data_IF_773045190652
#
_entry.id   IF_773045190652
#
_cell.length_a   1.000
_cell.length_b   1.000
_cell.length_c   1.000
_cell.angle_alpha   90.00
_cell.angle_beta   90.00
_cell.angle_gamma   90.00
#
_symmetry.space_group_name_H-M   'P 1'
#
loop_
_entity.id
_entity.type
_entity.pdbx_description
1 polymer ?
#
# COMPACT_ATOMS: atom_id res chain seq x y z
N UNK A 1 -3.71 36.78 -5.19
CA UNK A 1 -3.59 37.17 -6.43
C UNK A 1 -3.48 35.28 -7.02
N UNK A 2 -4.88 34.94 -8.21
CA UNK A 2 -4.81 33.57 -8.48
C UNK A 2 -4.19 32.98 -9.52
N UNK A 3 -3.16 32.03 -8.97
CA UNK A 3 -1.75 31.12 -9.81
C UNK A 3 -1.99 31.14 -11.05
N UNK A 4 -2.74 31.10 -11.84
CA UNK A 4 -3.27 31.16 -13.31
C UNK A 4 -4.04 32.43 -13.79
N UNK A 5 -3.67 32.74 -15.18
CA UNK A 5 -4.71 33.72 -15.61
C UNK A 5 -4.61 33.54 -17.32
N UNK A 6 -5.64 34.08 -17.63
CA UNK A 6 -5.48 33.87 -19.45
C UNK A 6 -4.68 35.04 -20.12
N UNK A 7 -4.27 34.55 -21.32
CA UNK A 7 -3.14 35.74 -22.11
C UNK A 7 -3.26 35.21 -23.56
N UNK A 8 -3.41 36.57 -24.60
CA UNK A 8 -3.66 36.64 -25.87
C UNK A 8 -2.17 35.73 -26.63
N UNK A 9 -1.15 35.96 -26.25
CA UNK A 9 0.00 35.52 -26.94
C UNK A 9 0.75 34.74 -25.87
N UNK A 10 0.79 33.18 -26.34
CA UNK A 10 1.54 32.17 -25.84
C UNK A 10 3.07 32.59 -26.20
N UNK A 11 3.25 32.77 -26.71
CA UNK A 11 4.81 33.03 -26.70
C UNK A 11 5.75 34.19 -25.53
N UNK A 12 4.52 34.71 -24.73
CA UNK A 12 5.40 35.81 -24.03
C UNK A 12 5.68 34.98 -22.07
N UNK A 13 5.43 33.23 -22.62
CA UNK A 13 4.89 32.56 -21.31
C UNK A 13 6.42 32.68 -21.03
N UNK A 14 6.66 32.05 -19.18
CA UNK A 14 7.88 31.70 -18.95
C UNK A 14 7.42 29.72 -18.75
N UNK A 15 7.98 29.15 -19.74
CA UNK A 15 7.62 28.00 -19.87
C UNK A 15 8.76 26.78 -18.61
N UNK A 16 9.57 27.31 -17.87
CA UNK A 16 10.45 27.52 -17.11
C UNK A 16 9.66 26.70 -15.91
N UNK A 17 8.58 27.36 -15.76
CA UNK A 17 7.48 27.55 -13.79
C UNK A 17 6.34 27.07 -14.76
N UNK A 18 6.16 27.62 -15.82
CA UNK A 18 4.40 27.63 -15.96
C UNK A 18 4.21 26.71 -17.50
N UNK A 19 2.97 26.39 -17.83
CA UNK A 19 2.63 26.07 -19.23
C UNK A 19 1.39 26.38 -19.34
N UNK A 20 1.46 26.46 -20.68
CA UNK A 20 0.42 27.28 -21.31
C UNK A 20 -0.86 26.05 -22.22
N UNK A 21 -2.07 26.13 -21.73
CA UNK A 21 -3.28 25.22 -22.16
C UNK A 21 -3.98 25.67 -23.20
N UNK A 22 -4.61 25.42 -24.03
CA UNK A 22 -5.58 25.80 -25.05
C UNK A 22 -7.25 24.89 -25.08
N UNK A 23 -7.92 25.39 -24.44
CA UNK A 23 -9.10 25.38 -24.32
C UNK A 23 -10.05 24.50 -26.02
N UNK A 24 -10.82 23.89 -25.66
CA UNK A 24 -11.86 23.82 -27.25
C UNK A 24 -12.63 24.89 -28.01
N UNK A 25 -12.28 26.02 -26.60
CA UNK A 25 -13.28 27.28 -27.41
C UNK A 25 -12.19 28.26 -28.10
N UNK A 26 -10.95 27.89 -27.72
CA UNK A 26 -9.56 29.00 -28.68
C UNK A 26 -9.00 29.13 -27.41
N UNK A 27 -9.23 29.58 -25.74
CA UNK A 27 -8.59 30.29 -25.66
C UNK A 27 -7.24 29.73 -24.53
N UNK A 28 -6.54 30.82 -23.76
CA UNK A 28 -5.17 30.38 -23.90
C UNK A 28 -4.86 30.54 -22.37
N UNK A 29 -4.67 29.69 -21.44
CA UNK A 29 -4.65 29.21 -19.70
C UNK A 29 -3.47 29.47 -19.68
N UNK A 30 -2.96 30.48 -18.79
CA UNK A 30 -1.32 30.20 -18.23
C UNK A 30 -1.28 29.35 -16.68
N UNK A 31 -0.69 28.39 -17.11
CA UNK A 31 -1.05 27.78 -15.69
C UNK A 31 0.28 27.17 -14.33
N UNK A 32 0.79 27.47 -13.49
CA UNK A 32 1.90 26.25 -13.30
C UNK A 32 1.95 25.06 -13.47
N UNK A 33 2.92 24.26 -13.83
CA UNK A 33 3.69 23.19 -14.32
C UNK A 33 3.14 21.86 -13.50
N UNK A 34 2.99 22.56 -11.90
CA UNK A 34 2.98 21.58 -10.97
C UNK A 34 1.17 21.36 -10.51
N UNK A 35 0.43 21.83 -11.13
CA UNK A 35 -1.50 21.60 -11.36
C UNK A 35 -1.38 20.16 -12.44
N UNK A 36 -0.71 20.09 -13.26
CA UNK A 36 -0.62 19.02 -14.18
C UNK A 36 0.29 17.66 -13.90
N UNK A 37 1.39 17.85 -13.11
CA UNK A 37 2.25 17.15 -12.41
C UNK A 37 1.53 15.50 -12.00
N UNK A 38 0.01 15.71 -11.96
CA UNK A 38 0.03 14.40 -11.07
C UNK A 38 -0.70 13.20 -12.51
N UNK A 39 -0.80 14.17 -13.91
CA UNK A 39 -1.32 13.40 -14.76
C UNK A 39 -0.45 12.89 -15.72
N UNK A 40 0.05 11.59 -15.48
CA UNK A 40 1.43 11.29 -16.22
C UNK A 40 1.58 11.23 -17.26
N UNK A 41 0.17 11.37 -18.27
CA UNK A 41 0.70 11.84 -19.52
C UNK A 41 0.83 13.26 -20.36
N UNK A 42 0.55 14.25 -19.17
CA UNK A 42 1.16 15.21 -19.31
C UNK A 42 2.60 15.46 -18.86
N UNK A 43 3.31 14.85 -17.98
CA UNK A 43 4.12 15.23 -17.18
C UNK A 43 5.36 14.54 -17.79
N UNK A 44 4.98 13.36 -18.73
CA UNK A 44 6.16 12.81 -19.52
C UNK A 44 6.19 13.56 -20.87
N UNK A 45 5.39 13.75 -21.34
CA UNK A 45 5.28 14.50 -22.96
C UNK A 45 4.94 16.04 -23.13
N UNK A 46 3.76 16.53 -22.63
CA UNK A 46 3.21 18.09 -22.45
C UNK A 46 3.98 18.97 -21.70
N UNK A 47 4.38 18.47 -21.02
CA UNK A 47 5.04 19.73 -19.38
C UNK A 47 6.50 20.03 -19.83
N UNK A 48 6.94 19.22 -20.76
CA UNK A 48 8.67 19.67 -21.09
C UNK A 48 8.87 19.91 -22.28
N UNK A 49 7.69 20.34 -23.20
CA UNK A 49 7.58 20.94 -24.59
C UNK A 49 7.30 22.38 -23.62
N UNK A 50 7.88 23.38 -24.63
CA UNK A 50 7.72 24.73 -24.61
C UNK A 50 6.71 25.15 -25.62
N UNK A 51 5.62 24.45 -25.94
CA UNK A 51 4.58 24.98 -26.64
C UNK A 51 3.15 24.72 -25.99
N UNK A 52 2.33 25.54 -26.44
CA UNK A 52 0.79 25.65 -25.97
C UNK A 52 0.34 23.49 -26.40
N UNK A 53 -0.27 23.14 -25.12
CA UNK A 53 -1.47 21.91 -25.50
C UNK A 53 -2.59 22.20 -25.75
N UNK A 54 -3.56 21.62 -26.07
CA UNK A 54 -5.13 21.69 -26.53
C UNK A 54 -5.11 20.61 -25.20
N UNK A 55 -6.18 21.21 -24.45
CA UNK A 55 -7.13 20.63 -23.44
C UNK A 55 -8.72 20.08 -23.87
N UNK A 56 -8.87 18.82 -23.52
CA UNK A 56 -10.10 18.54 -23.97
C UNK A 56 -11.02 19.03 -23.35
N UNK A 57 -11.35 20.00 -23.02
CA UNK A 57 -12.25 20.97 -22.34
C UNK A 57 -12.55 21.58 -22.28
N UNK A 58 -13.97 22.68 -22.31
CA UNK A 58 -13.71 24.46 -22.27
C UNK A 58 -14.09 24.66 -21.42
N UNK A 59 -13.82 26.60 -21.67
CA UNK A 59 -13.61 27.30 -20.57
C UNK A 59 -13.71 27.36 -19.01
N UNK A 60 -15.33 27.01 -19.23
CA UNK A 60 -16.07 27.10 -18.04
C UNK A 60 -15.38 26.34 -16.80
N UNK A 61 -15.25 24.60 -17.70
CA UNK A 61 -15.14 23.45 -16.87
C UNK A 61 -13.48 23.91 -16.71
N UNK A 62 -12.44 24.33 -17.41
CA UNK A 62 -11.36 24.60 -17.26
C UNK A 62 -10.79 25.70 -15.59
N UNK A 63 -11.72 26.47 -15.78
CA UNK A 63 -12.10 27.47 -14.79
C UNK A 63 -12.53 27.01 -13.44
N UNK A 64 -13.22 25.73 -12.91
CA UNK A 64 -13.40 25.02 -11.87
C UNK A 64 -12.41 23.75 -11.62
N UNK A 65 -11.79 23.46 -12.59
CA UNK A 65 -10.80 22.72 -12.65
C UNK A 65 -9.82 23.51 -12.04
N UNK A 66 -8.84 24.77 -12.51
CA UNK A 66 -7.74 25.46 -12.00
C UNK A 66 -8.30 25.78 -10.38
N UNK A 67 -9.11 25.99 -10.30
CA UNK A 67 -10.03 26.69 -8.72
C UNK A 67 -9.70 24.80 -7.71
N UNK A 68 -9.73 23.96 -8.28
CA UNK A 68 -10.05 22.89 -7.30
C UNK A 68 -8.16 22.36 -7.56
N UNK A 69 -7.37 22.49 -8.85
CA UNK A 69 -6.04 22.04 -8.72
C UNK A 69 -5.30 23.42 -7.65
N UNK A 70 -5.97 24.53 -7.45
CA UNK A 70 -4.93 25.43 -6.72
C UNK A 70 -5.47 25.17 -5.50
N UNK A 71 -6.84 24.82 -5.12
CA UNK A 71 -6.67 23.85 -3.63
C UNK A 71 -6.10 22.92 -3.27
N UNK A 72 -5.88 21.71 -4.56
CA UNK A 72 -5.74 20.83 -4.24
C UNK A 72 -4.42 20.80 -3.97
N UNK A 73 -3.47 22.00 -4.00
CA UNK A 73 -2.00 22.25 -4.11
C UNK A 73 -1.54 23.06 -2.55
N UNK A 74 -2.83 23.60 -1.94
CA UNK A 74 -2.92 23.88 -0.52
C UNK A 74 -3.52 23.02 0.57
N UNK A 75 -4.05 22.11 0.27
CA UNK A 75 -5.07 21.33 1.02
C UNK A 75 -3.99 19.87 0.44
N UNK A 76 -4.46 18.65 1.99
CA UNK A 76 -4.15 17.42 1.26
C UNK A 76 -5.05 16.90 0.48
N UNK A 77 -4.65 16.07 -0.61
CA UNK A 77 -5.36 15.41 -1.74
C UNK A 77 -6.65 15.03 -0.63
N UNK A 78 -7.05 14.37 -0.07
CA UNK A 78 -8.07 13.85 0.85
C UNK A 78 -8.99 15.12 1.30
N UNK A 79 -8.97 15.79 1.11
CA UNK A 79 -9.70 17.21 1.21
C UNK A 79 -10.17 17.52 -0.53
N UNK A 80 -9.87 16.83 -1.29
CA UNK A 80 -10.05 17.81 -3.03
C UNK A 80 -10.74 16.35 -3.08
N UNK A 81 -10.79 14.85 -2.73
CA UNK A 81 -11.77 13.86 -2.82
C UNK A 81 -12.35 13.64 -2.39
N UNK A 82 -12.81 14.33 -1.17
CA UNK A 82 -14.45 14.73 -0.51
C UNK A 82 -15.37 15.46 -1.59
N UNK A 83 -14.83 16.47 -2.04
CA UNK A 83 -15.68 17.62 -2.39
C UNK A 83 -16.00 17.13 -4.19
N UNK A 84 -14.96 16.17 -4.54
CA UNK A 84 -15.49 15.39 -6.08
C UNK A 84 -16.05 13.79 -5.90
N UNK A 85 -16.22 13.28 -4.54
CA UNK A 85 -17.40 12.44 -4.28
C UNK A 85 -18.44 12.49 -4.14
N UNK A 86 -18.79 14.01 -3.71
CA UNK A 86 -20.21 14.12 -3.17
C UNK A 86 -20.63 13.56 -1.92
N UNK A 87 -21.54 14.09 -1.30
CA UNK A 87 -22.18 13.01 -0.67
C UNK A 87 -23.27 11.91 -1.31
N UNK A 88 -22.78 10.64 -0.49
CA UNK A 88 -23.18 9.40 -1.24
C UNK A 88 -22.60 8.87 -3.12
N UNK A 89 -21.38 8.98 -2.51
CA UNK A 89 -19.79 8.73 -3.66
C UNK A 89 -20.41 8.99 -5.23
N UNK A 90 -21.04 10.11 -5.20
CA UNK A 90 -21.75 10.78 -6.73
C UNK A 90 -21.07 11.63 -7.23
N UNK A 91 -20.44 11.82 -8.46
CA UNK A 91 -19.70 12.47 -8.76
C UNK A 91 -20.41 13.94 -9.02
N UNK A 92 -19.32 15.25 -8.57
CA UNK A 92 -20.47 16.77 -8.92
C UNK A 92 -21.19 16.69 -10.15
N UNK A 93 -22.09 17.86 -9.61
CA UNK A 93 -22.89 17.71 -10.66
C UNK A 93 -22.37 18.30 -12.20
N UNK A 94 -21.83 19.68 -12.17
CA UNK A 94 -20.73 19.76 -12.90
C UNK A 94 -19.53 18.77 -14.10
N UNK A 95 -19.77 17.61 -13.61
CA UNK A 95 -19.05 16.44 -14.32
C UNK A 95 -19.71 15.45 -14.70
N UNK A 96 -20.93 15.64 -14.49
CA UNK A 96 -22.20 14.62 -15.45
C UNK A 96 -22.32 14.74 -16.52
N UNK A 97 -22.27 16.61 -16.96
CA UNK A 97 -22.25 16.34 -18.33
C UNK A 97 -21.16 16.21 -19.35
N UNK A 98 -20.07 15.70 -18.80
CA UNK A 98 -18.76 15.67 -19.98
C UNK A 98 -18.53 14.35 -19.99
N UNK A 99 -17.76 14.50 -21.65
CA UNK A 99 -17.88 12.92 -22.33
C UNK A 99 -16.84 12.36 -21.38
N UNK A 100 -16.86 10.98 -22.01
CA UNK A 100 -15.64 10.10 -21.41
C UNK A 100 -14.33 10.71 -21.55
N UNK A 101 -13.87 11.26 -22.13
CA UNK A 101 -12.53 11.84 -22.77
C UNK A 101 -12.03 12.62 -22.18
N UNK A 102 -12.96 13.73 -21.40
CA UNK A 102 -13.11 14.82 -20.75
C UNK A 102 -13.31 14.64 -19.41
N UNK A 103 -13.38 13.40 -19.08
CA UNK A 103 -13.85 12.93 -17.19
C UNK A 103 -12.29 12.50 -17.30
N UNK A 104 -11.85 11.53 -18.08
CA UNK A 104 -10.49 11.03 -17.92
C UNK A 104 -9.32 12.37 -17.24
N UNK A 105 -9.66 13.24 -18.74
CA UNK A 105 -8.72 14.01 -18.70
C UNK A 105 -8.89 14.96 -17.19
N UNK A 106 -9.90 14.89 -16.59
CA UNK A 106 -10.24 15.95 -15.71
C UNK A 106 -9.82 15.20 -14.12
N UNK A 107 -9.62 13.81 -14.44
CA UNK A 107 -9.64 12.81 -13.53
C UNK A 107 -8.30 12.60 -13.56
N UNK A 108 -7.68 12.92 -14.21
CA UNK A 108 -5.95 12.21 -14.76
C UNK A 108 -5.28 13.41 -13.85
N UNK A 109 -6.04 14.41 -14.10
CA UNK A 109 -5.03 16.31 -13.38
C UNK A 109 -5.68 16.15 -11.81
N UNK A 110 -6.84 15.21 -11.43
CA UNK A 110 -7.00 15.72 -10.03
C UNK A 110 -5.73 14.47 -9.30
N UNK A 111 -5.57 13.96 -9.67
CA UNK A 111 -4.58 12.77 -9.25
C UNK A 111 -6.07 11.78 -9.20
N UNK A 112 -6.74 11.65 -9.48
CA UNK A 112 -8.17 11.03 -9.13
C UNK A 112 -8.24 9.87 -10.06
N UNK A 113 -8.53 8.93 -9.73
CA UNK A 113 -8.13 7.65 -10.75
C UNK A 113 -9.77 7.53 -11.62
N UNK A 114 -9.65 7.68 -13.30
CA UNK A 114 -10.61 7.74 -13.65
C UNK A 114 -11.52 6.30 -13.73
N UNK A 115 -10.78 5.17 -12.90
CA UNK A 115 -11.44 3.38 -12.39
C UNK A 115 -12.62 4.12 -11.70
N UNK A 116 -13.94 4.27 -12.41
CA UNK A 116 -15.38 4.16 -11.91
C UNK A 116 -15.37 2.81 -10.74
N UNK A 117 -15.11 2.50 -9.94
CA UNK A 117 -14.62 1.22 -9.30
C UNK A 117 -15.61 0.27 -9.75
N UNK A 118 -15.09 -0.46 -11.32
CA UNK A 118 -15.59 -1.18 -11.96
C UNK A 118 -15.94 -2.68 -10.93
N UNK A 119 -17.01 -2.53 -10.91
CA UNK A 119 -17.63 -4.16 -10.06
C UNK A 119 -16.62 -5.46 -10.52
N UNK A 120 -15.24 -5.58 -10.38
CA UNK A 120 -14.31 -6.44 -10.70
C UNK A 120 -13.84 -7.64 -9.68
N UNK A 121 -15.04 -8.74 -9.77
CA UNK A 121 -14.76 -9.92 -8.74
C UNK A 121 -13.11 -10.28 -8.49
N UNK A 122 -13.11 -11.00 -7.21
CA UNK A 122 -11.97 -11.22 -6.78
C UNK A 122 -12.07 -12.65 -7.37
N UNK A 123 -13.13 -13.60 -7.73
CA UNK A 123 -13.46 -14.86 -7.87
C UNK A 123 -13.87 -14.76 -9.37
N UNK A 124 -13.82 -16.22 -9.70
CA UNK A 124 -14.54 -16.52 -10.83
C UNK A 124 -15.73 -16.60 -10.81
N UNK A 125 -16.31 -17.43 -9.52
CA UNK A 125 -17.48 -18.04 -8.83
C UNK A 125 -18.25 -16.85 -8.59
N UNK A 126 -19.18 -16.36 -9.14
CA UNK A 126 -20.49 -14.99 -8.93
C UNK A 126 -20.82 -14.96 -7.82
N UNK A 127 -20.98 -16.33 -7.19
CA UNK A 127 -21.40 -15.83 -5.64
C UNK A 127 -21.02 -16.92 -4.31
N UNK A 128 -21.10 -16.25 -3.51
CA UNK A 128 -20.34 -17.36 -2.55
C UNK A 128 -21.10 -18.86 -2.25
N UNK A 129 -19.98 -19.37 -1.75
CA UNK A 129 -20.57 -20.60 -1.06
C UNK A 129 -21.54 -20.10 0.67
N UNK A 130 -22.17 -21.18 0.79
CA UNK A 130 -23.20 -21.24 2.21
C UNK A 130 -21.72 -21.38 3.25
N UNK A 131 -21.94 -20.76 4.18
CA UNK A 131 -20.94 -20.35 5.74
C UNK A 131 -20.20 -19.38 5.07
N UNK A 132 -19.86 -19.27 4.33
CA UNK A 132 -18.01 -18.09 3.98
C UNK A 132 -18.40 -16.99 4.40
N UNK A 133 -17.39 -16.16 4.95
CA UNK A 133 -17.03 -15.38 5.79
C UNK A 133 -16.36 -14.08 4.57
N UNK A 134 -17.50 -13.19 4.44
CA UNK A 134 -17.38 -12.03 3.32
C UNK A 134 -16.83 -10.74 3.88
N UNK A 135 -16.05 -10.17 3.06
CA UNK A 135 -16.12 -8.90 3.50
C UNK A 135 -17.07 -7.65 2.65
N UNK A 136 -18.00 -7.16 3.82
CA UNK A 136 -19.11 -6.53 2.97
C UNK A 136 -19.18 -4.68 3.49
N UNK A 137 -19.22 -4.24 2.82
CA UNK A 137 -19.61 -2.16 2.71
C UNK A 137 -21.29 -2.16 3.05
N UNK A 138 -21.64 -1.51 4.51
CA UNK A 138 -22.63 -1.47 4.59
C UNK A 138 -23.56 0.05 3.89
N UNK A 139 -24.52 -0.32 2.64
CA UNK A 139 -24.85 0.51 1.86
C UNK A 139 -25.84 1.66 2.56
N UNK A 140 -27.15 0.56 3.52
CA UNK A 140 -28.29 1.60 4.07
C UNK A 140 -28.52 0.29 5.20
N UNK A 141 -29.20 1.33 6.38
CA UNK A 141 -29.57 0.72 7.14
C UNK A 141 -30.96 0.84 7.44
N UNK A 142 -31.44 0.07 7.34
CA UNK A 142 -33.43 0.39 7.66
C UNK A 142 -33.83 -0.48 9.19
N UNK A 143 -35.07 -0.46 9.47
CA UNK A 143 -34.81 -0.83 10.66
C UNK A 143 -35.35 -2.00 10.85
N UNK A 144 -35.57 -3.17 9.76
CA UNK A 144 -35.66 -4.46 9.57
C UNK A 144 -34.32 -5.11 9.07
N UNK A 145 -33.78 -4.61 8.61
CA UNK A 145 -32.53 -5.04 8.04
C UNK A 145 -31.51 -4.02 7.61
N UNK A 146 -30.11 -4.27 7.03
CA UNK A 146 -29.27 -3.76 6.58
C UNK A 146 -28.77 -4.51 5.11
N UNK A 147 -28.67 -3.43 4.04
CA UNK A 147 -28.19 -3.54 3.07
C UNK A 147 -26.60 -3.55 2.54
N UNK A 148 -25.97 -4.23 2.29
CA UNK A 148 -24.70 -4.47 2.14
C UNK A 148 -24.42 -4.49 0.69
N UNK A 149 -22.84 -4.20 0.47
CA UNK A 149 -22.62 -4.57 -0.59
C UNK A 149 -21.26 -5.73 -0.39
N UNK A 150 -21.28 -7.08 -1.02
CA UNK A 150 -20.38 -7.99 -0.99
C UNK A 150 -18.82 -7.06 -1.85
N UNK A 151 -17.84 -6.93 -1.10
CA UNK A 151 -16.76 -6.11 -2.43
C UNK A 151 -16.03 -6.93 -3.03
N UNK A 152 -15.75 -8.40 -2.74
CA UNK A 152 -15.19 -9.31 -2.98
C UNK A 152 -16.12 -9.43 -4.52
N UNK A 153 -17.31 -9.69 -4.51
CA UNK A 153 -18.01 -10.59 -5.33
C UNK A 153 -18.90 -9.35 -6.71
N UNK A 154 -17.83 -8.34 -6.75
CA UNK A 154 -18.14 -7.29 -7.91
C UNK A 154 -19.25 -6.22 -7.26
N UNK A 155 -19.57 -6.10 -5.54
CA UNK A 155 -20.23 -5.52 -5.19
C UNK A 155 -21.72 -5.74 -5.02
N UNK A 156 -22.31 -6.81 -5.38
CA UNK A 156 -23.29 -7.51 -5.64
C UNK A 156 -24.31 -7.22 -3.91
N UNK A 157 -25.21 -7.34 -4.16
CA UNK A 157 -26.58 -6.63 -2.81
C UNK A 157 -26.41 -7.89 -1.75
N UNK A 158 -26.73 -7.77 -0.62
CA UNK A 158 -26.63 -8.45 0.40
C UNK A 158 -27.67 -8.23 1.48
N UNK A 159 -27.97 -8.85 2.03
CA UNK A 159 -29.18 -8.17 3.16
C UNK A 159 -29.09 -9.13 4.36
N UNK A 160 -28.64 -8.20 5.42
CA UNK A 160 -27.96 -8.87 6.90
C UNK A 160 -29.50 -8.20 7.75
N UNK A 161 -30.15 -9.66 8.03
CA UNK A 161 -31.54 -9.07 8.94
C UNK A 161 -31.38 -8.70 10.45
N UNK A 162 -31.98 -8.01 11.64
CA UNK A 162 -31.33 -7.32 12.45
C UNK A 162 -31.65 -8.49 13.71
N UNK A 163 -32.26 -10.23 12.95
CA UNK A 163 -32.27 -11.18 13.99
C UNK A 163 -30.86 -11.36 13.91
N UNK A 164 -29.94 -11.34 12.69
CA UNK A 164 -28.42 -11.49 12.51
C UNK A 164 -27.08 -10.32 12.67
N UNK A 165 -27.67 -9.33 13.40
CA UNK A 165 -26.34 -8.64 13.28
C UNK A 165 -26.10 -8.57 14.62
N UNK A 166 -26.63 -8.99 16.03
CA UNK A 166 -26.25 -8.90 17.11
C UNK A 166 -26.68 -10.23 17.98
N UNK A 167 -26.34 -10.65 18.98
CA UNK A 167 -26.76 -11.93 20.14
C UNK A 167 -27.42 -11.02 21.45
N UNK A 168 -27.44 -9.31 21.25
CA UNK A 168 -27.74 -9.06 22.77
C UNK A 168 -28.62 -8.21 21.93
N UNK A 169 -29.97 -7.99 22.86
CA UNK A 169 -30.93 -6.57 22.36
C UNK A 169 -30.54 -5.81 22.92
N UNK A 170 -30.50 -4.68 21.65
CA UNK A 170 -30.06 -3.28 21.39
C UNK A 170 -31.17 -2.23 21.06
N UNK A 171 -31.35 -1.14 21.49
CA UNK A 171 -32.23 0.12 21.58
C UNK A 171 -32.23 0.79 19.79
N UNK A 172 -30.71 0.30 19.15
CA UNK A 172 -30.71 1.32 18.37
C UNK A 172 -29.77 0.25 17.34
N UNK A 173 -30.43 0.52 15.92
CA UNK A 173 -29.13 -0.20 15.30
C UNK A 173 -27.54 0.35 14.55
N UNK A 174 -28.19 1.85 14.16
CA UNK A 174 -27.23 2.78 14.09
C UNK A 174 -26.08 3.06 15.19
N UNK A 175 -25.99 2.18 16.50
CA UNK A 175 -24.79 2.27 16.95
C UNK A 175 -23.90 1.01 16.77
N UNK A 176 -24.05 -0.20 16.21
CA UNK A 176 -23.72 -1.00 15.89
C UNK A 176 -23.21 -1.46 14.45
N UNK A 177 -24.24 -1.20 13.49
CA UNK A 177 -23.58 -0.64 12.05
C UNK A 177 -24.04 0.40 11.55
N UNK A 178 -22.77 1.25 11.26
CA UNK A 178 -22.93 2.55 10.57
C UNK A 178 -22.81 2.04 8.70
N UNK A 179 -23.57 3.23 8.25
CA UNK A 179 -23.60 3.30 6.78
C UNK A 179 -22.19 3.76 6.39
N UNK A 180 -21.44 3.58 5.36
CA UNK A 180 -20.25 3.52 4.76
C UNK A 180 -19.34 2.56 5.45
N UNK A 181 -19.29 1.94 7.04
CA UNK A 181 -18.41 1.05 7.05
C UNK A 181 -18.37 -0.01 6.31
N UNK A 182 -17.02 -0.98 6.34
CA UNK A 182 -17.06 -2.46 6.16
C UNK A 182 -17.13 -3.16 7.16
N UNK A 183 -17.68 -4.43 7.17
CA UNK A 183 -17.53 -5.27 8.45
C UNK A 183 -17.46 -7.09 7.78
N UNK A 184 -17.16 -7.58 8.48
CA UNK A 184 -17.13 -9.17 8.02
C UNK A 184 -18.58 -9.81 8.15
N UNK A 185 -18.94 -10.42 7.33
CA UNK A 185 -20.33 -11.39 7.73
C UNK A 185 -20.48 -12.82 7.07
N UNK A 186 -20.62 -13.12 7.43
CA UNK A 186 -20.96 -14.66 6.55
C UNK A 186 -22.49 -14.94 6.11
N UNK A 187 -22.42 -15.85 5.00
CA UNK A 187 -23.24 -16.12 4.20
C UNK A 187 -24.57 -17.38 5.07
N UNK A 188 -25.59 -16.81 5.12
CA UNK A 188 -26.56 -18.06 5.56
C UNK A 188 -27.27 -18.72 4.63
N UNK A 189 -27.93 -18.14 3.91
CA UNK A 189 -28.78 -18.51 2.47
C UNK A 189 -28.07 -17.56 1.01
N UNK A 190 -28.63 -18.41 0.40
CA UNK A 190 -28.27 -17.87 -1.41
C UNK A 190 -29.32 -18.49 -2.09
N UNK A 191 -30.67 -17.09 -2.81
CA UNK A 191 -31.49 -17.68 -3.60
C UNK A 191 -30.86 -17.38 -4.83
N UNK A 192 -30.66 -18.39 -5.20
CA UNK A 192 -29.97 -18.50 -6.73
C UNK A 192 -30.87 -17.71 -8.00
N UNK A 193 -32.28 -17.74 -8.01
CA UNK A 193 -33.04 -17.97 -8.95
C UNK A 193 -33.35 -15.57 -8.71
N UNK A 194 -33.58 -15.65 -7.38
CA UNK A 194 -33.67 -14.17 -7.07
C UNK A 194 -31.95 -13.50 -7.02
N UNK A 195 -31.05 -14.26 -6.87
CA UNK A 195 -29.91 -13.37 -6.34
C UNK A 195 -29.97 -12.90 -4.94
N UNK A 196 -30.64 -13.06 -4.00
CA UNK A 196 -30.45 -12.47 -2.98
C UNK A 196 -30.08 -13.69 -2.20
N UNK A 197 -29.09 -12.69 -0.63
CA UNK A 197 -27.86 -12.84 -0.31
C UNK A 197 -28.12 -12.87 0.92
N UNK A 198 -28.48 -13.70 1.99
CA UNK A 198 -28.82 -12.96 3.38
C UNK A 198 -27.27 -13.48 4.48
N UNK A 199 -26.89 -12.74 4.55
CA UNK A 199 -25.94 -12.75 5.61
C UNK A 199 -26.18 -12.45 7.25
N UNK A 200 -25.07 -12.68 7.85
CA UNK A 200 -25.05 -12.79 9.47
C UNK A 200 -23.76 -12.65 9.87
N UNK A 201 -24.00 -10.98 11.01
CA UNK A 201 -22.59 -10.54 11.66
C UNK A 201 -22.04 -11.50 13.14
N UNK A 202 -23.34 -11.83 13.92
CA UNK A 202 -23.22 -12.67 14.67
C UNK A 202 -22.77 -14.02 15.01
N UNK A 203 -22.39 -14.72 13.56
CA UNK A 203 -22.30 -16.00 13.87
C UNK A 203 -20.66 -15.81 13.23
N UNK A 204 -20.38 -14.75 12.70
CA UNK A 204 -18.87 -14.23 12.59
C UNK A 204 -17.82 -14.22 14.21
N UNK A 205 -16.74 -15.32 13.84
CA UNK A 205 -16.14 -15.19 15.73
C UNK A 205 -14.77 -13.90 15.16
N UNK A 206 -14.27 -13.63 16.26
CA UNK A 206 -13.08 -12.57 15.92
C UNK A 206 -12.18 -13.13 15.43
N UNK A 207 -11.61 -14.57 15.52
CA UNK A 207 -10.78 -14.89 14.33
C UNK A 207 -11.20 -14.99 13.21
N UNK A 208 -11.86 -15.36 12.99
CA UNK A 208 -12.54 -15.24 11.50
C UNK A 208 -12.64 -13.95 11.24
N UNK A 209 -13.02 -12.81 12.26
CA UNK A 209 -13.02 -11.23 11.34
C UNK A 209 -11.77 -11.36 10.93
N UNK A 210 -10.96 -11.35 11.69
CA UNK A 210 -9.38 -11.14 11.31
C UNK A 210 -8.37 -12.26 9.89
N UNK A 211 -9.37 -13.29 10.10
CA UNK A 211 -8.99 -13.68 9.14
C UNK A 211 -9.28 -13.35 7.48
N UNK A 212 -11.02 -13.53 7.93
CA UNK A 212 -11.38 -12.53 6.79
C UNK A 212 -10.70 -10.57 6.09
N UNK A 213 -10.46 -9.90 7.10
CA UNK A 213 -10.02 -8.92 7.24
C UNK A 213 -8.81 -9.23 5.87
N UNK A 214 -7.29 -9.74 6.62
CA UNK A 214 -6.52 -9.86 5.70
C UNK A 214 -6.70 -10.68 4.36
N UNK A 215 -7.46 -11.88 4.41
CA UNK A 215 -8.02 -12.51 3.09
C UNK A 215 -8.67 -11.46 1.78
N UNK A 216 -9.35 -10.34 2.54
CA UNK A 216 -9.86 -9.42 1.48
C UNK A 216 -8.55 -8.37 1.74
N UNK A 217 -8.14 -7.80 1.93
CA UNK A 217 -6.44 -7.19 1.88
C UNK A 217 -5.70 -7.85 0.87
N UNK A 218 -5.42 -9.08 0.85
CA UNK A 218 -4.50 -9.76 -0.15
C UNK A 218 -5.47 -9.90 -1.43
N UNK A 219 -6.58 -9.70 -1.72
CA UNK A 219 -7.60 -9.78 -2.65
C UNK A 219 -7.34 -8.81 -3.46
N UNK A 220 -7.79 -7.74 -2.28
CA UNK A 220 -7.50 -6.09 -3.13
C UNK A 220 -6.27 -5.84 -3.35
N UNK A 221 -5.45 -5.74 -3.21
CA UNK A 221 -4.13 -5.74 -3.60
C UNK A 221 -3.71 -6.56 -4.40
N UNK A 222 -3.97 -7.93 -4.94
CA UNK A 222 -4.28 -8.86 -6.11
C UNK A 222 -4.38 -7.96 -7.37
N UNK A 223 -5.82 -7.56 -7.24
CA UNK A 223 -6.67 -6.65 -8.02
C UNK A 223 -6.25 -5.47 -8.20
N UNK A 224 -5.69 -4.47 -7.56
CA UNK A 224 -4.98 -3.25 -7.80
C UNK A 224 -3.72 -3.35 -8.69
N UNK A 225 -3.07 -4.73 -8.77
CA UNK A 225 -1.66 -5.20 -9.20
C UNK A 225 -2.42 -5.21 -10.69
N UNK A 226 -3.16 -6.22 -10.96
CA UNK A 226 -4.02 -6.53 -11.90
C UNK A 226 -4.38 -5.55 -13.00
N UNK A 227 -5.17 -4.51 -11.77
CA UNK A 227 -6.05 -3.51 -12.88
C UNK A 227 -5.05 -2.60 -13.44
N UNK A 228 -3.93 -2.23 -12.56
CA UNK A 228 -2.46 -1.69 -12.76
C UNK A 228 -1.88 -1.56 -14.17
N UNK A 229 -1.90 -2.93 -13.74
CA UNK A 229 -1.03 -3.38 -15.18
C UNK A 229 -2.29 -3.82 -16.57
N UNK A 230 -3.37 -3.64 -16.05
CA UNK A 230 -4.28 -3.56 -17.50
C UNK A 230 -4.20 -2.20 -17.92
N UNK A 231 -4.51 -0.97 -17.19
CA UNK A 231 -4.12 0.27 -17.59
C UNK A 231 -2.85 0.24 -18.65
N UNK A 232 -1.58 0.04 -18.00
CA UNK A 232 -0.49 0.07 -18.43
C UNK A 232 -0.51 -0.48 -20.18
N UNK A 233 -1.20 -1.76 -20.07
CA UNK A 233 -0.99 -2.85 -21.51
C UNK A 233 -2.41 -2.57 -22.44
N UNK A 234 -2.75 -1.37 -21.83
CA UNK A 234 -4.19 -0.64 -22.87
C UNK A 234 -5.25 -2.42 -22.30
N UNK A 235 -5.41 -3.06 -21.48
CA UNK A 235 -6.20 -4.00 -21.43
C UNK A 235 -7.64 -4.06 -21.09
N UNK A 236 -8.95 -4.74 -20.82
CA UNK A 236 -9.51 -4.45 -20.01
C UNK A 236 -9.27 -4.92 -19.01
N UNK A 237 -9.52 -4.29 -17.93
CA UNK A 237 -8.93 -5.14 -16.31
C UNK A 237 -9.77 -6.70 -16.30
N UNK A 238 -10.98 -6.65 -16.57
CA UNK A 238 -11.53 -7.99 -16.20
C UNK A 238 -11.02 -8.99 -17.32
N UNK A 239 -10.33 -8.96 -18.35
CA UNK A 239 -9.73 -9.36 -19.25
C UNK A 239 -7.95 -9.92 -18.54
N UNK A 240 -7.90 -8.97 -17.82
CA UNK A 240 -6.60 -8.89 -17.07
C UNK A 240 -6.87 -10.04 -16.41
N UNK A 241 -7.90 -10.26 -15.08
CA UNK A 241 -8.08 -11.09 -14.11
C UNK A 241 -8.08 -11.99 -14.18
N UNK A 242 -8.93 -12.53 -15.31
CA UNK A 242 -8.87 -13.66 -16.31
C UNK A 242 -7.69 -14.20 -16.76
N UNK A 243 -6.83 -13.47 -17.42
CA UNK A 243 -5.70 -14.07 -17.77
C UNK A 243 -4.25 -14.49 -16.74
N UNK A 244 -4.86 -13.99 -15.42
CA UNK A 244 -3.57 -13.56 -14.39
C UNK A 244 -4.69 -14.22 -12.98
N UNK A 245 -5.10 -13.21 -12.40
CA UNK A 245 -5.45 -14.02 -11.53
C UNK A 245 -6.15 -15.01 -11.24
N UNK A 246 -7.36 -15.27 -11.93
CA UNK A 246 -8.22 -16.42 -11.80
C UNK A 246 -7.72 -17.70 -12.14
N UNK A 247 -7.10 -17.97 -12.80
CA UNK A 247 -5.91 -19.03 -13.01
C UNK A 247 -4.65 -19.55 -12.14
N UNK A 248 -4.30 -18.47 -11.41
CA UNK A 248 -3.43 -18.50 -9.90
C UNK A 248 -4.49 -19.10 -8.98
N UNK A 249 -5.70 -18.83 -8.43
CA UNK A 249 -6.64 -18.65 -7.96
C UNK A 249 -7.15 -20.66 -7.92
N UNK A 250 -7.20 -20.98 -9.60
CA UNK A 250 -7.49 -22.60 -9.60
C UNK A 250 -6.67 -23.50 -9.47
N UNK A 251 -5.49 -22.90 -9.93
CA UNK A 251 -4.36 -23.67 -9.84
C UNK A 251 -3.73 -25.02 -8.48
N UNK A 252 -3.77 -24.25 -7.51
CA UNK A 252 -3.76 -24.69 -5.89
C UNK A 252 -4.71 -24.57 -5.05
N UNK A 253 -5.64 -25.74 -4.70
CA UNK A 253 -6.57 -25.92 -3.48
C UNK A 253 -6.11 -25.20 -2.41
N UNK A 254 -6.61 -23.99 -2.14
CA UNK A 254 -6.24 -23.37 -0.52
C UNK A 254 -5.27 -22.10 -0.57
N UNK A 255 -4.59 -22.17 -1.99
CA UNK A 255 -3.38 -21.17 -2.49
C UNK A 255 -4.23 -20.36 -3.11
N UNK A 256 -4.02 -18.85 -2.10
CA UNK A 256 -4.26 -17.90 -2.82
C UNK A 256 -3.63 -16.73 -3.67
N UNK A 257 -4.02 -16.53 -4.95
CA UNK A 257 -3.16 -15.80 -5.95
C UNK A 257 -2.43 -14.97 -5.37
N UNK A 258 -2.73 -13.98 -4.42
CA UNK A 258 -1.72 -13.08 -3.48
C UNK A 258 -0.12 -14.29 -3.27
N UNK A 259 -0.28 -14.96 -2.80
CA UNK A 259 0.95 -15.62 -2.40
C UNK A 259 1.55 -16.35 -3.49
N UNK A 260 1.33 -16.64 -4.86
CA UNK A 260 1.72 -17.13 -6.01
C UNK A 260 2.45 -15.72 -6.64
N UNK A 261 1.74 -14.33 -6.43
CA UNK A 261 2.44 -12.93 -6.83
C UNK A 261 3.44 -12.48 -5.85
N UNK A 262 3.25 -12.69 -4.56
CA UNK A 262 4.18 -12.87 -3.31
C UNK A 262 5.78 -13.63 -3.90
N UNK A 263 5.64 -14.95 -4.07
CA UNK A 263 6.40 -15.72 -3.82
C UNK A 263 7.47 -15.49 -5.42
N UNK A 264 6.58 -15.22 -6.62
CA UNK A 264 7.21 -14.12 -8.14
C UNK A 264 7.84 -13.23 -7.98
N UNK A 265 7.41 -12.25 -6.84
CA UNK A 265 8.03 -11.25 -6.33
C UNK A 265 9.22 -11.61 -5.56
N UNK A 266 9.64 -12.48 -4.83
CA UNK A 266 10.43 -13.08 -4.28
C UNK A 266 11.61 -13.56 -4.40
N UNK A 267 11.41 -15.00 -5.80
CA UNK A 267 12.01 -15.79 -6.36
C UNK A 267 12.69 -15.08 -7.53
N UNK A 268 11.98 -14.14 -8.42
CA UNK A 268 12.11 -13.88 -9.66
C UNK A 268 11.18 -14.85 -10.61
N UNK A 269 10.91 -16.15 -10.24
CA UNK A 269 10.91 -17.04 -11.35
C UNK A 269 9.71 -16.86 -12.03
N UNK A 270 9.66 -16.58 -13.11
CA UNK A 270 8.81 -16.50 -14.21
C UNK A 270 8.47 -17.51 -14.89
N UNK A 271 9.14 -18.58 -14.95
CA UNK A 271 9.14 -19.41 -15.44
C UNK A 271 7.90 -20.78 -15.16
N UNK A 272 8.17 -20.98 -13.86
CA UNK A 272 7.26 -21.49 -13.19
C UNK A 272 5.70 -21.11 -12.23
N UNK A 273 5.50 -19.73 -12.39
CA UNK A 273 4.56 -19.07 -12.16
C UNK A 273 3.71 -18.52 -13.34
N UNK A 274 4.49 -17.96 -14.03
CA UNK A 274 3.42 -17.67 -15.31
C UNK A 274 3.69 -18.09 -16.43
N UNK A 275 4.43 -19.16 -16.67
CA UNK A 275 4.60 -20.09 -18.05
C UNK A 275 3.55 -20.72 -18.33
N UNK A 276 2.84 -21.22 -17.19
CA UNK A 276 1.55 -21.73 -17.36
C UNK A 276 0.39 -21.08 -18.37
N UNK A 277 0.49 -20.13 -17.73
CA UNK A 277 -0.41 -18.82 -18.00
C UNK A 277 -0.37 -18.27 -19.67
N UNK A 278 0.86 -18.71 -20.27
CA UNK A 278 1.12 -18.42 -21.47
C UNK A 278 0.97 -16.70 -22.00
N UNK A 279 1.29 -16.05 -20.53
CA UNK A 279 1.07 -14.41 -21.08
C UNK A 279 1.83 -13.92 -21.85
N UNK A 280 1.74 -13.04 -22.73
CA UNK A 280 2.50 -11.98 -23.83
C UNK A 280 3.78 -11.29 -22.75
N UNK A 281 4.58 -11.74 -23.55
CA UNK A 281 6.00 -11.24 -23.05
C UNK A 281 5.89 -9.55 -22.10
N UNK A 282 5.65 -8.80 -22.97
CA UNK A 282 4.73 -7.30 -22.50
C UNK A 282 3.91 -7.10 -21.19
N UNK A 283 3.15 -8.19 -21.46
CA UNK A 283 2.05 -8.03 -19.64
C UNK A 283 3.02 -8.57 -18.47
N UNK A 284 3.92 -9.65 -19.02
CA UNK A 284 4.68 -10.17 -18.07
C UNK A 284 5.79 -9.54 -17.70
N UNK A 285 6.31 -8.36 -18.34
CA UNK A 285 7.53 -7.47 -17.92
C UNK A 285 6.68 -6.14 -17.09
N UNK A 286 5.52 -6.20 -17.40
CA UNK A 286 4.82 -5.01 -16.70
C UNK A 286 4.32 -5.60 -15.46
N UNK A 287 4.02 -6.30 -15.38
CA UNK A 287 3.69 -7.12 -14.29
C UNK A 287 4.76 -7.64 -13.25
N UNK A 288 5.69 -7.70 -13.43
CA UNK A 288 7.44 -8.03 -12.76
C UNK A 288 7.50 -6.71 -12.27
N UNK A 289 7.76 -5.36 -13.25
CA UNK A 289 7.94 -4.43 -12.81
C UNK A 289 6.57 -3.58 -11.72
N UNK A 290 5.81 -4.25 -11.74
CA UNK A 290 4.36 -3.49 -11.20
C UNK A 290 4.71 -4.28 -9.54
N UNK A 291 4.97 -5.41 -9.53
CA UNK A 291 5.17 -6.32 -8.72
C UNK A 291 6.54 -5.72 -7.56
N UNK A 292 7.45 -5.59 -8.72
CA UNK A 292 8.89 -4.70 -7.67
C UNK A 292 8.04 -3.18 -6.85
N UNK A 293 7.50 -2.62 -7.35
CA UNK A 293 6.97 -1.23 -6.77
C UNK A 293 5.98 -1.76 -5.92
N UNK A 294 4.96 -2.32 -5.83
CA UNK A 294 3.38 -2.73 -5.72
C UNK A 294 3.86 -3.53 -4.18
N UNK A 295 4.38 -4.93 -4.55
CA UNK A 295 4.68 -5.66 -3.03
C UNK A 295 5.92 -5.01 -2.56
N UNK A 296 6.14 -4.26 -1.71
CA UNK A 296 7.19 -4.05 -0.61
C UNK A 296 7.50 -5.01 -0.43
N UNK A 297 8.70 -5.88 -0.36
CA UNK A 297 9.76 -6.49 0.49
C UNK A 297 9.67 -6.23 1.79
N UNK A 298 8.94 -6.69 2.90
CA UNK A 298 8.90 -6.69 4.50
C UNK A 298 10.56 -6.73 4.59
N UNK A 299 10.88 -5.38 4.75
CA UNK A 299 12.66 -5.25 5.62
C UNK A 299 12.25 -5.61 6.85
N UNK A 300 13.40 -6.87 7.23
CA UNK A 300 12.76 -7.17 8.74
C UNK A 300 14.23 -6.48 9.25
N UNK A 301 14.09 -6.05 11.04
CA UNK A 301 15.32 -5.84 11.72
C UNK A 301 15.73 -7.09 12.06
N UNK A 302 16.87 -7.95 11.94
CA UNK A 302 17.54 -8.95 11.99
C UNK A 302 18.18 -8.43 13.71
N UNK A 303 18.49 -8.99 14.89
CA UNK A 303 18.87 -8.70 16.30
C UNK A 303 19.80 -10.37 16.48
N UNK A 304 20.97 -9.31 17.12
CA UNK A 304 21.84 -10.85 17.82
C UNK A 304 22.51 -10.45 19.16
N UNK A 305 22.59 -10.58 20.17
CA UNK A 305 23.32 -10.06 21.07
C UNK A 305 24.51 -10.68 21.48
N UNK A 306 25.45 -9.90 21.93
CA UNK A 306 27.21 -10.58 21.81
C UNK A 306 27.32 -9.57 23.33
N UNK A 307 28.16 -10.64 24.19
CA UNK A 307 28.71 -10.26 25.35
C UNK A 307 30.35 -10.31 25.03
N UNK A 308 31.03 -9.16 25.09
CA UNK A 308 32.70 -8.96 24.91
C UNK A 308 33.33 -8.79 26.33
N UNK A 309 34.28 -9.43 25.83
CA UNK A 309 34.92 -8.90 27.40
C UNK A 309 36.41 -8.89 27.39
N UNK A 310 37.54 -8.05 27.42
CA UNK A 310 38.67 -8.32 27.42
C UNK A 310 39.60 -7.77 28.96
N UNK A 311 40.49 -8.38 29.24
CA UNK A 311 41.38 -8.35 30.52
C UNK A 311 42.13 -7.58 30.10
N UNK A 312 42.96 -7.32 28.82
CA UNK A 312 44.26 -6.93 28.79
C UNK A 312 44.23 -5.71 28.88
N UNK A 313 45.71 -5.16 29.39
CA UNK A 313 45.64 -3.63 29.17
C UNK A 313 45.30 -2.73 28.23
N UNK A 314 45.37 -3.16 26.45
CA UNK A 314 44.76 -2.46 25.65
C UNK A 314 43.06 -3.12 25.44
N UNK A 315 42.19 -3.54 26.25
CA UNK A 315 41.29 -4.43 25.96
C UNK A 315 40.22 -3.42 25.83
N UNK A 316 39.75 -2.08 25.87
CA UNK A 316 38.95 -0.95 25.39
C UNK A 316 39.27 -0.83 23.59
N UNK A 317 40.50 -0.99 23.57
CA UNK A 317 40.80 -0.51 21.72
C UNK A 317 40.40 -1.73 20.77
N UNK A 318 40.84 -2.90 21.72
CA UNK A 318 40.86 -4.29 21.51
C UNK A 318 39.26 -4.76 21.08
N UNK A 319 38.25 -4.16 22.08
CA UNK A 319 36.82 -3.70 21.83
C UNK A 319 36.35 -3.10 20.56
N UNK A 320 36.60 -2.11 20.61
CA UNK A 320 36.41 -0.91 19.70
C UNK A 320 36.66 -1.35 18.64
N UNK A 321 38.35 -2.24 18.00
CA UNK A 321 38.71 -2.57 16.64
C UNK A 321 37.66 -3.82 15.94
N UNK A 322 37.13 -4.77 17.06
CA UNK A 322 36.31 -5.98 16.82
C UNK A 322 35.06 -5.22 16.41
N UNK A 323 34.58 -4.55 17.45
CA UNK A 323 33.25 -3.78 16.87
C UNK A 323 33.06 -3.34 15.29
N UNK A 324 34.05 -1.76 14.85
CA UNK A 324 33.95 -1.48 13.58
C UNK A 324 34.89 -3.08 12.62
N UNK A 325 35.62 -3.61 12.80
CA UNK A 325 35.62 -4.99 12.26
C UNK A 325 33.64 -5.42 11.53
N UNK A 326 32.93 -5.44 13.12
CA UNK A 326 31.48 -6.33 13.17
C UNK A 326 30.79 -5.45 11.82
N UNK A 327 30.83 -3.96 12.07
CA UNK A 327 30.61 -3.14 11.25
C UNK A 327 30.44 -2.96 9.65
N UNK A 328 31.48 -3.29 9.45
CA UNK A 328 32.76 -3.53 7.81
C UNK A 328 32.05 -4.20 7.50
N UNK A 329 32.02 -5.55 8.54
CA UNK A 329 31.76 -6.95 7.49
C UNK A 329 30.72 -6.96 6.85
N UNK A 330 31.16 -7.10 5.79
CA UNK A 330 29.81 -7.26 4.41
C UNK A 330 29.55 -5.89 3.83
N UNK A 331 30.45 -5.26 3.72
CA UNK A 331 30.81 -3.94 2.72
C UNK A 331 31.60 -4.23 1.74
N UNK A 332 30.58 -4.50 0.79
CA UNK A 332 30.97 -4.27 -0.77
C UNK A 332 30.94 -5.90 -1.26
N UNK A 333 30.23 -7.01 -0.38
CA UNK A 333 29.64 -7.67 -0.84
C UNK A 333 28.24 -8.04 -1.17
N UNK A 334 27.71 -8.97 -2.45
CA UNK A 334 26.29 -8.54 -3.05
C UNK A 334 25.50 -10.24 -2.21
N UNK A 335 24.38 -9.98 -1.98
CA UNK A 335 23.62 -8.36 -1.29
C UNK A 335 24.37 -7.45 -0.61
N UNK A 336 24.27 -6.04 -0.42
CA UNK A 336 24.88 -5.28 0.67
C UNK A 336 24.01 -4.86 1.63
N UNK A 337 24.08 -5.99 2.98
CA UNK A 337 23.60 -5.85 4.13
C UNK A 337 24.04 -5.21 4.83
N UNK A 338 24.40 -4.21 5.52
CA UNK A 338 24.85 -3.04 6.74
C UNK A 338 24.71 -3.67 7.99
N UNK A 339 25.40 -3.90 8.50
CA UNK A 339 25.30 -4.42 9.87
C UNK A 339 26.12 -2.76 10.45
N UNK A 340 24.87 -2.42 11.72
CA UNK A 340 24.93 -1.76 12.69
C UNK A 340 25.34 -2.06 13.66
N UNK A 341 26.28 -1.50 14.57
CA UNK A 341 26.79 -2.12 16.01
C UNK A 341 26.18 -1.17 16.96
N UNK A 342 25.07 -1.46 18.24
CA UNK A 342 25.25 -0.64 19.18
C UNK A 342 25.52 -0.89 20.58
N UNK A 343 26.43 -0.66 21.45
CA UNK A 343 26.22 -0.57 23.19
C UNK A 343 25.18 -1.04 23.26
N UNK A 344 24.68 -1.78 24.23
CA UNK A 344 23.71 -1.66 25.06
C UNK A 344 23.89 -1.57 26.27
N UNK A 345 24.68 -1.74 26.79
CA UNK A 345 25.79 -1.48 28.52
C UNK A 345 27.18 -2.61 28.38
N UNK A 346 28.12 -2.25 28.59
CA UNK A 346 29.12 -3.17 29.31
C UNK A 346 28.78 -4.17 29.83
N UNK A 347 28.89 -5.64 29.68
CA UNK A 347 29.76 -6.12 28.63
C UNK A 347 29.16 -6.62 27.49
N UNK A 348 27.67 -6.36 27.21
CA UNK A 348 26.77 -6.38 26.49
C UNK A 348 27.05 -5.22 24.86
N UNK A 349 26.79 -6.02 23.87
CA UNK A 349 26.81 -4.91 22.68
C UNK A 349 25.36 -5.73 21.21
N UNK A 350 24.63 -5.19 20.97
CA UNK A 350 23.99 -5.48 19.55
C UNK A 350 24.59 -5.57 18.80
N UNK A 351 24.11 -6.56 18.02
CA UNK A 351 24.28 -5.95 16.26
C UNK A 351 23.16 -6.14 15.78
N UNK A 352 22.57 -5.39 14.53
CA UNK A 352 21.53 -5.11 13.97
C UNK A 352 21.42 -4.91 12.34
N UNK A 353 21.08 -5.73 11.86
CA UNK A 353 20.94 -5.72 10.38
C UNK A 353 19.46 -5.37 9.57
N UNK A 354 19.22 -4.20 8.70
CA UNK A 354 17.62 -4.43 8.10
C UNK A 354 18.50 -5.24 6.77
N UNK A 355 17.50 -6.26 6.27
CA UNK A 355 17.19 -7.02 5.44
C UNK A 355 15.63 -7.64 4.89
N UNK A 356 15.44 -7.25 3.56
CA UNK A 356 14.59 -7.97 3.09
C UNK A 356 14.59 -9.69 3.09
N UNK A 357 15.99 -9.97 2.99
CA UNK A 357 16.57 -11.52 2.94
C UNK A 357 16.97 -11.97 4.83
N UNK A 358 15.76 -12.80 4.80
CA UNK A 358 16.00 -13.55 6.25
C UNK A 358 17.22 -14.00 6.63
N UNK A 359 17.18 -15.52 5.35
CA UNK A 359 18.26 -16.33 5.45
C UNK A 359 19.71 -16.00 5.17
N UNK A 360 19.98 -15.39 4.04
CA UNK A 360 20.87 -14.77 4.15
C UNK A 360 21.72 -13.80 5.31
N UNK A 361 20.81 -13.39 5.53
CA UNK A 361 21.08 -11.86 6.54
C UNK A 361 21.58 -12.32 7.88
N UNK A 362 20.92 -13.59 8.34
CA UNK A 362 20.92 -14.52 9.21
C UNK A 362 22.62 -15.11 9.14
N UNK A 363 23.02 -15.75 8.03
CA UNK A 363 24.17 -16.45 7.46
C UNK A 363 25.17 -15.34 7.82
N UNK A 364 25.02 -13.74 6.96
CA UNK A 364 25.73 -12.81 6.92
C UNK A 364 26.24 -12.66 9.02
N UNK A 365 25.25 -12.42 9.76
CA UNK A 365 25.90 -12.25 10.87
C UNK A 365 26.25 -13.34 11.49
N UNK A 366 25.95 -14.72 11.30
CA UNK A 366 26.64 -15.60 11.75
C UNK A 366 28.51 -15.29 11.28
N UNK A 367 28.27 -15.27 10.30
CA UNK A 367 29.97 -15.26 9.73
C UNK A 367 30.49 -13.54 9.90
N UNK A 368 30.26 -12.82 10.21
CA UNK A 368 30.92 -11.52 11.68
C UNK A 368 30.72 -11.65 12.96
N UNK A 369 30.04 -12.59 13.47
CA UNK A 369 30.21 -12.75 14.69
C UNK A 369 31.50 -13.82 14.74
N UNK A 370 31.45 -14.80 14.20
CA UNK A 370 32.73 -15.74 14.07
C UNK A 370 33.73 -15.12 13.67
N UNK A 371 34.07 -13.98 12.89
CA UNK A 371 35.41 -12.96 12.78
C UNK A 371 35.49 -12.26 13.74
N UNK A 372 35.04 -11.75 14.60
CA UNK A 372 35.02 -10.81 15.80
C UNK A 372 35.46 -12.00 16.90
N UNK A 373 34.82 -13.00 16.95
CA UNK A 373 35.00 -14.06 17.68
C UNK A 373 36.84 -14.44 17.66
N UNK A 374 37.51 -14.54 16.51
CA UNK A 374 39.10 -14.77 16.21
C UNK A 374 39.66 -13.28 16.34
N UNK A 375 39.31 -12.53 16.07
CA UNK A 375 40.06 -11.14 16.29
C UNK A 375 40.05 -10.70 17.87
N UNK A 376 38.79 -11.30 18.83
CA UNK A 376 39.18 -10.68 20.21
C UNK A 376 39.67 -12.19 20.60
N UNK A 377 39.65 -13.14 20.65
CA UNK A 377 41.03 -14.55 21.05
C UNK A 377 42.78 -14.24 20.90
N UNK A 378 42.31 -13.54 19.73
CA UNK A 378 44.37 -13.12 18.98
C UNK A 378 44.53 -11.73 20.44
N UNK A 379 43.90 -11.33 21.04
CA UNK A 379 44.14 -9.56 21.64
C UNK A 379 44.01 -10.44 23.32
N UNK A 380 43.58 -11.31 23.51
CA UNK A 380 43.24 -12.15 24.88
C UNK A 380 41.81 -11.89 25.62
N UNK A 381 41.15 -11.46 24.86
CA UNK A 381 39.25 -11.57 25.15
C UNK A 381 38.81 -12.65 24.73
N UNK A 382 37.37 -12.84 25.39
CA UNK A 382 36.46 -13.42 25.14
C UNK A 382 35.84 -13.09 24.43
N UNK A 383 34.72 -13.85 23.72
CA UNK A 383 33.08 -12.54 22.74
C UNK A 383 31.92 -14.40 23.14
N UNK A 384 30.81 -14.54 23.91
CA UNK A 384 29.50 -15.01 24.00
C UNK A 384 28.86 -14.86 23.76
N UNK A 385 28.20 -15.28 22.68
CA UNK A 385 26.97 -14.74 22.36
C UNK A 385 25.74 -15.28 23.12
N UNK A 386 25.15 -14.00 23.65
CA UNK A 386 23.65 -14.17 24.47
C UNK A 386 22.36 -14.92 23.96
N UNK A 387 21.95 -13.79 22.82
CA UNK A 387 21.52 -13.98 21.58
C UNK A 387 21.73 -14.71 20.29
N UNK A 388 21.77 -15.66 19.46
CA UNK A 388 21.73 -15.43 18.39
C UNK A 388 20.81 -14.76 17.30
N UNK A 389 21.64 -14.66 15.93
CA UNK A 389 20.75 -13.66 15.03
C UNK A 389 19.48 -14.22 14.67
N UNK A 390 18.39 -13.71 15.21
CA UNK A 390 17.09 -13.69 15.04
C UNK A 390 16.38 -12.33 14.43
N UNK A 391 15.01 -12.31 13.59
CA UNK A 391 13.77 -11.45 13.19
C UNK A 391 13.59 -10.79 14.34
N UNK A 392 13.82 -9.66 15.15
CA UNK A 392 13.36 -8.87 15.98
C UNK A 392 12.07 -7.99 15.60
N UNK A 393 10.81 -7.68 15.55
CA UNK A 393 9.62 -6.47 15.08
C UNK A 393 10.63 -5.36 16.00
N UNK A 394 9.97 -4.28 14.59
CA UNK A 394 10.18 -3.27 14.81
C UNK A 394 9.18 -2.14 16.16
N UNK A 395 8.77 -2.91 16.82
CA UNK A 395 7.86 -2.68 18.36
C UNK A 395 8.12 -2.52 19.77
N UNK A 396 9.62 -2.20 19.70
CA UNK A 396 10.49 -2.26 20.41
C UNK A 396 11.13 -0.72 20.71
N UNK A 397 11.05 -0.02 20.13
CA UNK A 397 11.92 1.46 19.64
C UNK A 397 11.14 2.39 20.56
N UNK A 398 10.19 2.12 21.37
CA UNK A 398 9.44 3.25 21.86
C UNK A 398 9.67 2.89 23.60
N UNK A 399 10.05 2.45 23.87
CA UNK A 399 9.82 1.97 25.24
C UNK A 399 11.20 1.52 26.87
N UNK A 400 12.35 2.39 26.11
CA UNK A 400 13.60 2.33 27.42
C UNK A 400 14.24 3.36 26.95
N UNK A 401 13.51 4.81 26.99
CA UNK A 401 14.37 6.01 28.13
C UNK A 401 14.31 5.70 29.10
N UNK A 402 15.91 5.36 29.91
CA UNK A 402 16.14 5.78 30.96
C UNK A 402 15.18 6.65 31.89
N UNK A 403 14.29 6.74 32.76
CA UNK A 403 14.23 7.87 33.50
C UNK A 403 15.29 7.22 34.73
N UNK A 404 16.06 8.48 35.23
CA UNK A 404 17.20 8.51 35.74
C UNK A 404 17.39 9.41 36.44
N UNK A 405 16.44 9.50 37.31
CA UNK A 405 16.62 10.53 38.86
C UNK A 405 17.31 11.40 38.49
N UNK A 406 17.23 12.91 38.79
CA UNK A 406 17.27 14.22 39.61
C UNK A 406 16.11 13.98 40.87
N UNK A 407 17.02 13.15 42.20
CA UNK A 407 17.07 13.79 43.25
C UNK A 407 18.05 15.10 43.49
N UNK A 408 17.26 16.25 43.18
CA UNK A 408 18.22 17.49 43.64
C UNK A 408 17.35 18.44 44.73
N UNK A 409 18.09 18.24 46.10
CA UNK A 409 17.54 18.92 47.24
C UNK A 409 17.01 20.68 46.70
N UNK A 410 15.87 20.38 47.58
CA UNK A 410 14.94 21.90 48.25
C UNK A 410 14.73 22.00 49.34
N UNK A 411 15.49 22.18 50.63
CA UNK A 411 15.08 22.44 51.69
C UNK A 411 15.82 23.38 51.81
N UNK A 412 14.70 25.17 51.66
CA UNK A 412 14.73 25.88 52.44
C UNK A 412 14.00 26.80 52.33
N UNK A 413 13.41 27.64 53.64
CA UNK A 413 12.25 28.20 54.01
C UNK A 413 10.83 28.59 53.27
#
# INVERSE_FOLDING_TARGET
MSSYGVTDSPDTVDYKTKCCCQTTDNVYYVVPKEYFRLNQSLARRKLLLAEPFPVPVDCKTLDHLLVLLEKATILSAQVVEGETKGSNNERPEWMRDLNKRQQKFVCGCLGITSWDGKDIPFYVETMPKINDVVWVKITQVNDTSAVVQLLEYGKREGIIPYTEVTRRRVRSMGKLIKVGRTEPAQVIRIDKDKGYIDLSKKLVTPNEAKACEAHFRQGNEVRSIVCHVAELCDIPAMEAMEMIAYPLYQREPGKHAWTWLYELNQTEDVERILGPLKLEKTVSDCLMSTLKNAMRLKVLTLFAEVEITCFACDGVEAIRDVLILGRGYGEGSDPQIHLSVNIIGPPKYGIRARTDMKEEGIQRMKEAIEAMTAEIKKRGGQLKVVTPPQPHGDADEGKKGFDADDDDDDDAD
#
